data_IF_936930443785
#
_entry.id   IF_936930443785
#
_cell.length_a   1.000
_cell.length_b   1.000
_cell.length_c   1.000
_cell.angle_alpha   90.00
_cell.angle_beta   90.00
_cell.angle_gamma   90.00
#
_symmetry.space_group_name_H-M   'P 1'
#
loop_
_entity.id
_entity.type
_entity.pdbx_description
1 polymer ?
#
# COMPACT_ATOMS: atom_id res chain seq x y z
N UNK A 1 30.35 28.29 -25.96
CA UNK A 1 28.87 28.47 -26.15
C UNK A 1 27.97 28.87 -25.12
N UNK A 2 27.18 29.80 -25.98
CA UNK A 2 26.54 30.86 -25.39
C UNK A 2 25.32 30.19 -24.41
N UNK A 3 25.07 30.34 -22.97
CA UNK A 3 24.19 29.71 -22.66
C UNK A 3 23.13 30.43 -22.32
N UNK A 4 22.80 31.97 -22.86
CA UNK A 4 21.92 32.85 -22.70
C UNK A 4 20.83 32.55 -24.04
N UNK A 5 19.43 32.91 -23.65
CA UNK A 5 18.91 32.77 -24.86
C UNK A 5 18.60 33.88 -25.33
N UNK A 6 18.62 34.35 -26.57
CA UNK A 6 18.01 35.67 -27.29
C UNK A 6 16.89 35.32 -27.36
N UNK A 7 16.54 37.44 -27.20
CA UNK A 7 14.83 37.50 -27.18
C UNK A 7 14.36 37.11 -28.63
N UNK A 8 15.14 36.98 -29.56
CA UNK A 8 14.43 36.77 -31.03
C UNK A 8 13.42 35.35 -31.08
N UNK A 9 14.19 34.11 -29.74
CA UNK A 9 13.44 32.86 -29.37
C UNK A 9 12.18 32.91 -28.54
N UNK A 10 11.88 34.46 -27.80
CA UNK A 10 11.00 34.58 -27.04
C UNK A 10 9.62 34.48 -27.66
N UNK A 11 8.42 33.65 -27.32
CA UNK A 11 7.01 34.37 -27.72
C UNK A 11 6.53 34.59 -26.36
N UNK A 12 6.13 36.08 -26.39
CA UNK A 12 5.32 37.06 -25.43
C UNK A 12 4.17 37.37 -25.25
N UNK A 13 3.33 36.91 -25.02
CA UNK A 13 2.02 37.25 -24.59
C UNK A 13 1.88 38.25 -23.32
N UNK A 14 0.54 39.16 -24.05
CA UNK A 14 0.01 40.16 -22.36
C UNK A 14 -1.31 39.98 -22.64
N UNK A 15 -2.02 39.13 -21.43
CA UNK A 15 -3.20 38.69 -21.44
C UNK A 15 -3.76 39.64 -20.60
N UNK A 16 -4.88 40.43 -20.96
CA UNK A 16 -5.91 41.41 -19.66
C UNK A 16 -6.57 40.37 -19.46
N UNK A 17 -6.67 40.78 -17.34
CA UNK A 17 -7.51 40.26 -17.23
C UNK A 17 -8.01 41.24 -15.75
N UNK A 18 -9.10 41.24 -15.46
CA UNK A 18 -9.65 41.80 -14.39
C UNK A 18 -9.37 41.61 -13.03
N UNK A 19 -8.65 40.78 -12.45
CA UNK A 19 -8.11 40.53 -11.40
C UNK A 19 -6.78 39.34 -11.24
N UNK A 20 -6.06 39.19 -10.34
CA UNK A 20 -5.07 38.09 -10.12
C UNK A 20 -6.31 36.93 -10.06
N UNK A 21 -5.72 36.18 -11.02
CA UNK A 21 -6.06 34.61 -10.87
C UNK A 21 -5.19 33.48 -9.72
N UNK A 22 -6.05 33.14 -8.72
CA UNK A 22 -5.90 32.15 -8.26
C UNK A 22 -4.41 31.15 -8.68
N UNK A 23 -3.32 31.32 -7.75
CA UNK A 23 -2.38 29.87 -7.90
C UNK A 23 -2.79 28.65 -8.86
N UNK A 24 -3.73 28.03 -7.74
CA UNK A 24 -4.45 26.97 -7.92
C UNK A 24 -4.86 26.62 -9.80
N UNK A 25 -6.04 27.81 -10.07
CA UNK A 25 -6.08 27.72 -11.52
C UNK A 25 -5.17 28.67 -12.62
N UNK A 26 -4.20 28.82 -12.28
CA UNK A 26 -3.19 29.38 -13.09
C UNK A 26 -3.06 28.36 -14.55
N UNK A 27 -2.55 27.02 -14.26
CA UNK A 27 -2.42 25.65 -15.44
C UNK A 27 -4.14 25.80 -16.08
N UNK A 28 -4.75 25.73 -15.80
CA UNK A 28 -6.40 25.64 -16.29
C UNK A 28 -6.88 26.83 -17.10
N UNK A 29 -5.98 27.88 -16.22
CA UNK A 29 -6.54 29.34 -17.45
C UNK A 29 -5.09 29.29 -18.20
N UNK A 30 -3.87 28.83 -18.45
CA UNK A 30 -2.64 29.11 -19.28
C UNK A 30 -3.71 27.71 -20.80
N UNK A 31 -3.78 26.35 -19.97
CA UNK A 31 -4.34 25.79 -20.95
C UNK A 31 -5.53 26.13 -22.31
N UNK A 32 -6.51 26.74 -21.35
CA UNK A 32 -7.47 27.30 -21.94
C UNK A 32 -7.01 28.45 -23.13
N UNK A 33 -5.98 29.39 -22.42
CA UNK A 33 -5.72 30.43 -23.45
C UNK A 33 -4.98 29.80 -24.33
N UNK A 34 -3.91 28.92 -24.54
CA UNK A 34 -3.24 28.46 -25.49
C UNK A 34 -3.94 27.73 -26.41
N UNK A 35 -5.50 26.76 -25.98
CA UNK A 35 -6.54 26.82 -26.97
C UNK A 35 -7.28 27.39 -27.46
N UNK A 36 -7.18 28.94 -27.05
CA UNK A 36 -8.39 29.86 -27.92
C UNK A 36 -6.80 30.76 -28.70
N UNK A 37 -5.92 30.66 -28.59
CA UNK A 37 -4.61 31.45 -29.54
C UNK A 37 -4.51 30.55 -30.68
N UNK A 38 -4.79 28.74 -30.35
CA UNK A 38 -4.10 27.87 -31.39
C UNK A 38 -2.67 28.24 -31.49
N UNK A 39 -2.24 28.54 -29.95
CA UNK A 39 -0.65 28.08 -29.73
C UNK A 39 -0.47 26.54 -28.78
N UNK A 40 0.55 25.68 -29.80
CA UNK A 40 1.18 24.79 -29.51
C UNK A 40 2.43 25.15 -28.93
N UNK A 41 2.33 24.04 -27.46
CA UNK A 41 3.98 24.23 -26.88
C UNK A 41 4.23 22.63 -26.89
N UNK A 42 5.62 22.59 -26.30
CA UNK A 42 6.50 21.35 -26.13
C UNK A 42 6.69 21.19 -24.84
N UNK A 43 6.37 19.99 -24.32
CA UNK A 43 7.09 19.93 -22.60
C UNK A 43 8.41 20.24 -22.73
N UNK A 44 9.38 20.81 -23.24
CA UNK A 44 10.51 21.27 -23.41
C UNK A 44 10.41 22.70 -23.36
N UNK A 45 9.39 23.58 -23.37
CA UNK A 45 9.32 24.61 -23.31
C UNK A 45 9.16 25.42 -21.85
N UNK A 46 10.09 26.59 -21.54
CA UNK A 46 10.17 27.67 -20.23
C UNK A 46 8.97 28.15 -20.69
N UNK A 47 7.94 28.18 -19.58
CA UNK A 47 7.12 29.16 -19.27
C UNK A 47 6.79 29.96 -18.11
N UNK A 48 7.20 31.15 -18.45
CA UNK A 48 7.27 32.14 -17.29
C UNK A 48 6.06 32.94 -17.23
N UNK A 49 5.35 33.22 -16.25
CA UNK A 49 4.33 33.96 -15.72
C UNK A 49 4.32 34.76 -14.68
N UNK A 50 4.16 36.22 -15.38
CA UNK A 50 3.99 37.66 -14.05
C UNK A 50 2.33 38.22 -14.25
N UNK A 51 2.28 38.33 -13.03
CA UNK A 51 1.17 39.53 -12.91
C UNK A 51 1.34 41.02 -12.61
N UNK A 52 1.05 41.42 -13.63
CA UNK A 52 1.33 43.22 -13.43
C UNK A 52 -0.01 43.71 -13.14
N UNK A 53 0.54 44.08 -11.10
CA UNK A 53 -0.97 44.59 -11.04
C UNK A 53 -1.33 45.80 -11.79
N UNK A 54 0.08 46.67 -11.89
CA UNK A 54 -0.38 48.37 -12.65
C UNK A 54 -1.36 48.15 -13.60
N UNK A 55 -0.84 47.28 -14.68
CA UNK A 55 -1.45 47.02 -15.54
C UNK A 55 -2.76 45.95 -15.61
N UNK A 56 -2.96 45.20 -14.53
CA UNK A 56 -4.00 44.34 -14.50
C UNK A 56 -3.60 43.39 -15.93
N UNK A 57 -2.52 43.08 -16.22
CA UNK A 57 -2.41 41.99 -17.12
C UNK A 57 -1.36 40.71 -17.04
N UNK A 58 -1.78 39.53 -16.83
CA UNK A 58 -0.16 38.66 -17.29
C UNK A 58 0.16 38.66 -18.38
N UNK A 59 1.77 38.47 -17.89
CA UNK A 59 2.74 38.98 -19.14
C UNK A 59 3.23 36.95 -19.13
N UNK A 60 3.21 36.52 -20.20
CA UNK A 60 3.30 35.22 -20.07
C UNK A 60 4.54 34.94 -21.24
N UNK A 61 5.43 34.12 -20.61
CA UNK A 61 6.52 34.27 -21.82
C UNK A 61 7.04 32.86 -21.90
N UNK A 62 7.52 32.36 -23.00
CA UNK A 62 7.01 31.16 -23.81
C UNK A 62 8.73 31.28 -24.54
N UNK A 63 9.64 30.02 -24.04
CA UNK A 63 11.04 29.60 -24.74
C UNK A 63 11.19 28.66 -24.92
N UNK A 64 11.44 28.69 -26.50
CA UNK A 64 11.18 26.63 -26.88
C UNK A 64 13.20 26.78 -27.10
N UNK A 65 13.91 27.43 -26.22
CA UNK A 65 15.34 27.19 -26.31
C UNK A 65 15.58 26.77 -24.96
N UNK A 66 16.45 25.20 -25.28
CA UNK A 66 17.38 24.56 -24.12
C UNK A 66 18.06 25.22 -23.08
N UNK A 67 18.46 26.30 -23.89
CA UNK A 67 19.61 27.75 -23.07
C UNK A 67 19.00 28.11 -21.38
N UNK A 68 20.16 27.82 -20.60
CA UNK A 68 19.90 27.97 -19.12
C UNK A 68 19.69 28.75 -18.62
N UNK A 69 19.76 30.63 -19.64
CA UNK A 69 19.53 31.59 -18.88
C UNK A 69 19.06 32.39 -19.72
N UNK A 70 18.38 33.55 -19.45
CA UNK A 70 17.89 34.59 -20.10
C UNK A 70 18.43 35.97 -19.99
N UNK A 71 18.60 37.07 -20.85
CA UNK A 71 19.76 38.18 -21.54
C UNK A 71 19.00 38.75 -20.02
N UNK A 72 17.60 39.20 -19.78
CA UNK A 72 16.98 39.87 -18.96
C UNK A 72 17.29 39.53 -17.30
N UNK A 73 17.93 38.51 -17.27
CA UNK A 73 18.28 37.86 -15.81
C UNK A 73 19.32 38.29 -15.38
N UNK A 74 20.31 39.03 -16.31
CA UNK A 74 21.80 39.20 -15.97
C UNK A 74 21.65 40.46 -15.18
N UNK A 75 20.38 41.16 -14.54
CA UNK A 75 20.39 42.74 -13.94
C UNK A 75 19.96 41.89 -12.89
N UNK A 76 19.73 40.76 -12.63
CA UNK A 76 19.42 39.63 -10.98
C UNK A 76 21.27 40.61 -10.08
N UNK A 77 22.07 41.08 -10.74
CA UNK A 77 23.56 40.30 -10.47
C UNK A 77 23.34 42.13 -9.58
N UNK A 78 22.41 43.13 -9.59
CA UNK A 78 22.56 43.98 -9.40
C UNK A 78 21.94 44.20 -8.19
N UNK A 79 20.87 43.26 -7.15
CA UNK A 79 20.04 43.14 -6.11
C UNK A 79 20.98 42.06 -5.24
N UNK A 80 21.99 41.36 -5.45
CA UNK A 80 21.89 40.48 -5.11
C UNK A 80 23.20 40.94 -3.32
N UNK A 81 23.54 41.66 -3.29
CA UNK A 81 24.08 42.57 -2.19
C UNK A 81 22.86 43.81 -1.53
N UNK A 82 22.38 43.89 -1.96
CA UNK A 82 20.87 44.80 -1.71
C UNK A 82 19.94 44.21 -1.46
N UNK A 83 18.95 44.93 -0.19
CA UNK A 83 17.50 44.18 0.03
C UNK A 83 16.83 45.62 -0.71
N UNK A 84 16.16 45.95 -1.42
CA UNK A 84 15.57 46.54 -2.17
C UNK A 84 13.70 46.04 -2.41
N UNK A 85 13.30 47.24 -1.14
CA UNK A 85 11.85 46.98 -1.45
C UNK A 85 11.53 48.12 -1.51
N UNK A 86 10.03 47.93 -2.07
CA UNK A 86 9.24 49.40 -2.62
C UNK A 86 9.94 49.69 -3.83
N UNK A 87 10.79 49.09 -4.55
CA UNK A 87 11.35 49.82 -5.88
C UNK A 87 11.01 48.41 -7.05
N UNK A 88 10.28 49.87 -8.08
CA UNK A 88 10.17 49.33 -9.87
C UNK A 88 11.69 49.97 -10.09
N UNK A 89 12.60 49.23 -10.67
CA UNK A 89 13.76 49.37 -11.05
C UNK A 89 13.46 49.16 -12.87
N UNK A 90 14.30 50.24 -13.59
CA UNK A 90 14.09 50.03 -15.31
C UNK A 90 15.24 49.99 -16.19
N UNK A 91 15.36 48.54 -16.35
CA UNK A 91 16.45 48.40 -17.14
C UNK A 91 15.93 48.76 -18.86
N UNK A 92 16.80 49.37 -19.60
CA UNK A 92 16.49 49.94 -21.03
C UNK A 92 17.92 49.56 -21.76
N UNK A 93 18.11 48.47 -22.54
CA UNK A 93 18.90 48.14 -23.61
C UNK A 93 18.53 48.72 -25.05
N UNK A 94 19.39 48.41 -25.89
CA UNK A 94 19.22 48.53 -27.40
C UNK A 94 17.77 47.81 -27.86
N UNK A 95 17.38 46.60 -28.03
CA UNK A 95 16.15 45.41 -28.54
C UNK A 95 15.54 45.31 -27.36
N UNK A 96 15.38 45.64 -26.08
CA UNK A 96 14.45 45.03 -25.15
C UNK A 96 14.28 46.05 -23.41
N UNK A 97 13.51 46.65 -23.29
CA UNK A 97 13.78 46.61 -21.71
C UNK A 97 12.47 45.81 -20.89
N UNK A 98 12.85 45.99 -19.43
CA UNK A 98 12.81 44.98 -18.72
C UNK A 98 12.79 45.91 -16.64
N UNK A 99 11.82 45.92 -16.32
CA UNK A 99 11.49 46.10 -14.98
C UNK A 99 11.96 44.87 -14.32
N UNK A 100 12.40 45.57 -12.94
CA UNK A 100 12.44 44.72 -11.54
C UNK A 100 11.40 45.25 -10.58
N UNK A 101 10.71 44.31 -9.77
CA UNK A 101 10.03 44.98 -8.78
C UNK A 101 10.21 44.03 -7.57
N UNK A 102 11.19 44.79 -6.78
CA UNK A 102 11.86 44.40 -5.20
C UNK A 102 13.08 43.52 -5.71
N UNK A 103 13.50 43.67 -6.75
CA UNK A 103 14.58 43.10 -7.04
C UNK A 103 14.45 41.53 -7.26
N UNK A 104 12.98 41.44 -8.22
CA UNK A 104 12.75 40.29 -8.85
C UNK A 104 11.82 40.68 -10.06
N UNK A 105 12.82 40.17 -11.35
CA UNK A 105 12.14 40.24 -12.45
C UNK A 105 10.63 40.42 -12.66
N UNK A 106 10.28 41.32 -13.35
CA UNK A 106 8.50 41.83 -12.88
C UNK A 106 8.02 41.64 -14.50
N UNK A 107 8.53 42.83 -15.33
CA UNK A 107 8.18 42.49 -17.26
C UNK A 107 9.07 42.80 -17.99
N UNK A 108 8.93 42.68 -18.94
CA UNK A 108 9.48 42.79 -20.57
C UNK A 108 8.95 43.07 -21.84
N UNK A 109 9.91 43.97 -22.37
CA UNK A 109 9.36 43.76 -23.90
C UNK A 109 10.27 44.24 -24.74
N UNK A 110 10.19 44.16 -25.73
CA UNK A 110 10.82 44.36 -27.22
C UNK A 110 10.74 45.48 -27.43
N UNK A 111 12.05 46.59 -28.08
CA UNK A 111 12.06 47.57 -29.01
C UNK A 111 12.10 47.66 -30.28
N UNK A 112 11.25 47.67 -30.63
CA UNK A 112 10.80 47.56 -31.97
C UNK A 112 11.15 49.15 -32.94
N UNK A 113 10.77 49.96 -32.13
CA UNK A 113 10.93 51.35 -32.84
C UNK A 113 12.48 52.28 -32.65
N UNK A 114 12.68 52.81 -33.39
CA UNK A 114 13.64 53.74 -33.23
C UNK A 114 12.88 55.08 -31.75
N UNK A 115 13.17 54.75 -30.99
CA UNK A 115 12.56 56.06 -30.24
C UNK A 115 13.77 56.46 -29.66
N UNK A 116 13.64 57.78 -29.36
CA UNK A 116 14.67 58.61 -28.09
C UNK A 116 14.65 57.84 -27.11
N UNK A 117 15.90 57.73 -26.27
CA UNK A 117 15.69 57.31 -24.94
C UNK A 117 15.40 58.46 -23.87
N UNK A 118 14.65 59.09 -23.90
CA UNK A 118 13.88 60.06 -22.89
C UNK A 118 12.75 59.88 -23.20
N UNK A 119 12.10 59.92 -24.80
CA UNK A 119 10.85 59.39 -25.09
C UNK A 119 10.60 57.98 -24.57
N UNK A 120 11.44 56.89 -24.54
CA UNK A 120 10.98 55.95 -24.32
C UNK A 120 10.54 55.65 -22.62
N UNK A 121 11.55 56.08 -22.07
CA UNK A 121 11.65 56.70 -20.45
C UNK A 121 10.19 56.81 -19.83
N UNK A 122 9.42 58.12 -20.89
CA UNK A 122 8.43 58.73 -20.19
C UNK A 122 7.22 58.15 -20.72
N UNK A 123 7.17 57.53 -22.07
CA UNK A 123 6.46 56.37 -22.38
C UNK A 123 6.37 55.41 -21.17
N UNK A 124 7.30 54.34 -21.13
CA UNK A 124 6.82 53.59 -19.61
C UNK A 124 6.92 54.16 -18.92
N UNK A 125 7.38 55.07 -18.14
CA UNK A 125 6.52 55.54 -16.40
C UNK A 125 5.54 56.21 -16.60
N UNK A 126 4.72 57.04 -17.71
CA UNK A 126 3.73 57.07 -17.96
C UNK A 126 2.65 55.40 -17.96
N UNK A 127 3.41 54.34 -18.74
CA UNK A 127 2.40 53.56 -18.62
C UNK A 127 2.21 52.52 -16.94
N UNK A 128 3.57 53.21 -16.20
CA UNK A 128 3.40 52.24 -14.68
C UNK A 128 2.87 52.98 -13.79
N UNK A 129 1.85 53.93 -13.90
CA UNK A 129 1.52 55.11 -13.34
C UNK A 129 2.24 56.10 -12.42
N UNK A 130 3.52 56.04 -13.39
CA UNK A 130 4.88 56.78 -12.60
C UNK A 130 5.27 56.61 -11.54
N UNK A 131 5.30 54.93 -10.74
CA UNK A 131 5.72 53.84 -10.21
C UNK A 131 7.33 53.90 -10.24
N UNK A 132 8.00 54.21 -11.51
CA UNK A 132 9.33 53.94 -11.68
C UNK A 132 10.32 54.40 -10.85
N UNK A 133 11.16 53.90 -9.59
CA UNK A 133 12.33 54.55 -9.29
C UNK A 133 13.44 55.18 -9.46
N UNK A 134 14.01 54.00 -10.66
CA UNK A 134 15.80 54.13 -10.61
C UNK A 134 15.38 53.78 -12.17
N UNK A 135 16.16 54.50 -12.99
CA UNK A 135 16.05 54.05 -14.91
C UNK A 135 17.63 53.34 -15.17
N UNK A 136 18.48 52.76 -15.72
CA UNK A 136 19.55 52.93 -16.23
C UNK A 136 19.25 52.14 -17.93
N UNK A 137 20.13 52.86 -18.55
CA UNK A 137 20.61 52.50 -20.13
C UNK A 137 21.41 51.63 -19.70
N UNK A 138 21.70 50.59 -20.41
CA UNK A 138 22.70 49.57 -20.31
C UNK A 138 22.96 49.31 -22.31
N UNK A 139 24.55 49.80 -21.91
CA UNK A 139 24.99 49.66 -23.17
C UNK A 139 25.19 47.65 -23.40
N UNK A 140 25.63 47.66 -24.79
CA UNK A 140 26.26 46.54 -25.45
C UNK A 140 27.64 45.78 -24.48
N UNK A 141 28.59 46.52 -24.18
CA UNK A 141 29.78 46.33 -23.54
C UNK A 141 29.51 46.03 -22.12
N UNK A 142 28.64 46.55 -21.62
CA UNK A 142 27.82 46.48 -19.83
C UNK A 142 27.20 45.47 -20.01
N UNK A 143 26.35 44.86 -20.92
CA UNK A 143 25.99 43.38 -21.64
C UNK A 143 26.47 42.49 -21.26
N UNK A 144 27.74 42.28 -21.98
CA UNK A 144 28.64 41.49 -22.13
C UNK A 144 30.01 41.07 -21.38
N UNK A 145 30.25 42.01 -20.24
CA UNK A 145 30.51 42.45 -18.90
C UNK A 145 29.89 41.56 -17.92
N UNK A 146 28.54 41.81 -17.87
CA UNK A 146 27.20 41.28 -17.00
C UNK A 146 27.40 39.61 -17.28
N UNK A 147 26.85 39.39 -18.53
CA UNK A 147 27.14 37.83 -19.23
C UNK A 147 28.44 37.31 -18.28
N UNK A 148 29.23 37.83 -18.58
CA UNK A 148 30.54 36.98 -18.12
C UNK A 148 30.45 37.19 -16.57
N UNK A 149 29.88 37.83 -15.51
CA UNK A 149 29.67 38.04 -14.17
C UNK A 149 28.95 37.04 -13.68
N UNK A 150 27.57 36.93 -14.25
CA UNK A 150 26.83 36.13 -14.23
C UNK A 150 27.04 34.84 -14.18
N UNK A 151 27.67 34.53 -15.56
CA UNK A 151 28.43 32.88 -15.74
C UNK A 151 29.19 32.73 -14.54
N UNK A 152 30.48 33.40 -14.28
CA UNK A 152 31.36 33.05 -13.14
C UNK A 152 30.81 32.55 -12.10
N UNK A 153 29.37 33.68 -11.43
CA UNK A 153 28.79 33.63 -10.63
C UNK A 153 28.28 31.90 -9.65
N UNK A 154 28.29 32.21 -8.69
CA UNK A 154 27.66 30.20 -8.14
C UNK A 154 26.32 30.68 -7.72
N UNK A 155 25.95 31.80 -6.88
CA UNK A 155 24.60 31.93 -6.63
C UNK A 155 23.85 32.45 -7.42
N UNK A 156 22.71 31.52 -8.19
CA UNK A 156 21.87 32.32 -9.59
C UNK A 156 20.63 32.37 -8.76
N UNK A 157 20.00 32.90 -8.79
CA UNK A 157 18.27 32.83 -8.74
C UNK A 157 17.94 32.43 -10.12
N UNK A 158 16.97 30.92 -9.31
CA UNK A 158 16.07 30.48 -10.38
C UNK A 158 14.45 30.84 -10.94
N UNK A 159 14.95 30.93 -11.88
CA UNK A 159 13.43 31.96 -12.25
C UNK A 159 12.04 31.05 -11.97
N UNK A 160 11.17 31.45 -11.32
CA UNK A 160 10.04 30.64 -10.97
C UNK A 160 9.37 30.44 -12.39
N UNK A 161 9.48 28.87 -12.70
CA UNK A 161 8.90 28.23 -14.60
C UNK A 161 7.44 27.94 -13.53
N UNK A 162 6.22 28.19 -14.73
CA UNK A 162 5.17 27.27 -14.46
C UNK A 162 5.25 25.89 -15.09
N UNK A 163 4.94 24.92 -14.52
CA UNK A 163 4.62 23.94 -15.01
C UNK A 163 3.20 23.38 -15.43
N UNK A 164 2.86 23.29 -16.60
CA UNK A 164 1.90 22.72 -17.11
C UNK A 164 2.02 21.12 -17.02
N UNK A 165 3.03 20.42 -16.57
CA UNK A 165 2.73 18.94 -16.27
C UNK A 165 1.13 18.57 -15.91
N UNK A 166 0.95 17.59 -15.63
CA UNK A 166 -0.35 16.96 -14.63
C UNK A 166 0.29 16.43 -13.01
N UNK A 167 -0.60 16.86 -12.66
CA UNK A 167 -0.09 16.42 -11.16
C UNK A 167 -0.66 14.91 -10.90
N UNK A 168 0.40 13.96 -10.73
CA UNK A 168 -0.22 12.56 -10.73
C UNK A 168 -0.40 12.41 -9.20
N UNK A 169 0.61 13.58 -8.27
CA UNK A 169 -0.08 12.67 -6.99
C UNK A 169 -1.01 12.24 -6.22
N UNK A 170 -2.26 12.53 -6.48
CA UNK A 170 -3.94 12.19 -6.39
C UNK A 170 -4.07 11.29 -6.69
N UNK A 171 -3.51 10.44 -7.83
CA UNK A 171 -3.40 9.48 -8.20
C UNK A 171 -2.53 8.05 -7.42
N UNK A 172 -1.47 8.75 -7.03
CA UNK A 172 -0.77 7.63 -6.54
C UNK A 172 -1.09 7.76 -5.13
N UNK A 173 -2.36 8.85 -4.39
CA UNK A 173 -2.56 8.58 -3.06
C UNK A 173 -3.72 7.67 -3.31
N UNK A 174 -4.64 7.62 -4.46
CA UNK A 174 -5.51 6.71 -4.63
C UNK A 174 -4.91 5.52 -4.27
N UNK A 175 -4.05 5.08 -5.66
CA UNK A 175 -3.13 3.65 -5.70
C UNK A 175 -2.81 3.16 -4.25
N UNK A 176 -2.36 3.87 -3.73
CA UNK A 176 -1.54 3.48 -2.29
C UNK A 176 -2.83 3.35 -1.10
N UNK A 177 -4.40 3.90 -0.97
CA UNK A 177 -5.44 3.57 -0.24
C UNK A 177 -5.79 2.62 -1.09
N UNK A 178 -5.43 1.84 -2.32
CA UNK A 178 -6.04 0.49 -2.72
C UNK A 178 -5.41 -0.53 -2.22
N UNK A 179 -4.06 -0.88 -2.12
CA UNK A 179 -3.03 -1.41 -1.64
C UNK A 179 -3.24 -1.57 -0.31
N UNK A 180 -3.36 -0.85 0.59
CA UNK A 180 -3.74 -0.68 1.95
C UNK A 180 -5.10 -1.57 1.95
N UNK A 181 -5.76 -1.20 1.29
CA UNK A 181 -6.86 -1.97 1.53
C UNK A 181 -7.17 -3.53 1.32
N UNK A 182 -6.34 -3.74 0.09
CA UNK A 182 -6.27 -5.34 -0.15
C UNK A 182 -4.93 -5.99 0.73
N UNK A 183 -3.86 -5.20 1.49
CA UNK A 183 -3.45 -5.97 2.63
C UNK A 183 -4.18 -6.47 3.93
N UNK A 184 -5.55 -5.25 4.33
CA UNK A 184 -6.57 -5.59 5.14
C UNK A 184 -7.01 -6.81 4.78
N UNK A 185 -7.58 -6.89 3.52
CA UNK A 185 -8.29 -7.51 3.25
C UNK A 185 -7.67 -9.23 3.10
N UNK A 186 -6.56 -9.33 2.45
CA UNK A 186 -5.52 -10.15 2.83
C UNK A 186 -5.22 -10.86 4.37
N UNK A 187 -5.36 -10.11 5.29
CA UNK A 187 -4.89 -10.31 6.40
C UNK A 187 -6.10 -10.74 7.05
N UNK A 188 -7.16 -10.11 6.98
CA UNK A 188 -8.32 -11.32 7.35
C UNK A 188 -8.97 -12.59 6.62
N UNK A 189 -8.13 -12.47 5.01
CA UNK A 189 -8.68 -14.23 4.76
C UNK A 189 -7.68 -15.18 4.88
N UNK A 190 -6.54 -14.29 5.40
CA UNK A 190 -5.88 -15.52 6.38
C UNK A 190 -5.95 -15.92 7.29
N UNK A 191 -6.09 -14.72 8.21
CA UNK A 191 -6.73 -15.53 9.74
C UNK A 191 -8.11 -16.63 9.75
N UNK A 192 -8.74 -16.31 8.68
CA UNK A 192 -10.03 -16.98 8.38
C UNK A 192 -9.76 -18.16 8.28
N UNK A 193 -9.05 -18.89 7.54
CA UNK A 193 -8.24 -19.67 6.91
C UNK A 193 -7.55 -20.56 7.79
N UNK A 194 -6.84 -20.05 8.85
CA UNK A 194 -5.76 -20.93 10.05
C UNK A 194 -7.07 -21.19 10.89
N UNK A 195 -7.90 -20.56 10.94
CA UNK A 195 -9.13 -20.60 12.40
C UNK A 195 -9.56 -22.06 11.97
N UNK A 196 -10.20 -22.12 10.35
CA UNK A 196 -11.43 -23.20 10.00
C UNK A 196 -10.07 -24.78 9.68
N UNK A 197 -8.99 -23.92 9.43
CA UNK A 197 -7.93 -25.62 9.77
C UNK A 197 -7.56 -26.29 10.69
N UNK A 198 -7.35 -25.09 11.88
CA UNK A 198 -6.81 -25.98 13.03
C UNK A 198 -8.16 -26.44 13.41
N UNK A 199 -9.47 -25.74 13.58
CA UNK A 199 -10.56 -26.57 14.24
C UNK A 199 -11.10 -27.83 13.77
N UNK A 200 -10.66 -28.11 12.28
CA UNK A 200 -10.83 -29.54 11.70
C UNK A 200 -10.36 -30.58 12.00
N UNK A 201 -8.68 -30.36 12.14
CA UNK A 201 -7.91 -31.03 12.85
C UNK A 201 -8.41 -31.78 13.97
N UNK A 202 -8.78 -30.81 15.42
CA UNK A 202 -8.97 -31.33 16.42
C UNK A 202 -10.28 -32.02 16.03
N UNK A 203 -10.95 -31.70 15.65
CA UNK A 203 -12.34 -32.49 16.03
C UNK A 203 -12.43 -34.04 15.34
N UNK A 204 -11.52 -34.01 13.81
CA UNK A 204 -11.25 -35.09 13.27
C UNK A 204 -10.67 -36.24 14.25
N UNK A 205 -9.26 -35.87 14.74
CA UNK A 205 -8.45 -36.50 15.63
C UNK A 205 -8.95 -36.69 17.05
N UNK A 206 -10.21 -36.44 17.83
CA UNK A 206 -10.99 -36.75 18.94
C UNK A 206 -11.96 -37.39 18.55
N UNK A 207 -12.59 -37.66 17.48
CA UNK A 207 -13.04 -38.45 16.72
C UNK A 207 -12.63 -39.88 16.29
N UNK A 208 -11.05 -40.20 16.00
CA UNK A 208 -10.07 -41.14 15.82
C UNK A 208 -10.25 -41.90 17.14
N UNK A 209 -10.15 -40.84 18.23
CA UNK A 209 -9.78 -41.47 20.00
C UNK A 209 -11.26 -42.30 20.23
N UNK A 210 -11.91 -41.79 20.11
CA UNK A 210 -13.66 -42.25 20.44
C UNK A 210 -13.85 -43.33 19.78
N UNK A 211 -13.72 -43.47 18.53
CA UNK A 211 -13.70 -44.51 17.30
C UNK A 211 -12.78 -46.11 18.07
N UNK A 212 -11.86 -45.38 18.54
CA UNK A 212 -10.91 -46.77 19.32
C UNK A 212 -11.33 -47.14 20.72
N UNK A 213 -11.68 -46.05 21.43
CA UNK A 213 -12.13 -46.43 22.88
C UNK A 213 -13.37 -46.99 22.45
N UNK A 214 -14.34 -47.07 22.30
CA UNK A 214 -15.56 -47.61 21.75
C UNK A 214 -15.62 -49.03 21.11
N UNK A 215 -14.43 -49.46 20.41
CA UNK A 215 -14.41 -50.44 19.68
C UNK A 215 -15.01 -51.86 20.04
N UNK A 216 -15.82 -51.97 19.71
CA UNK A 216 -16.56 -53.67 20.12
C UNK A 216 -15.29 -54.66 19.70
N UNK A 217 -15.19 -55.02 20.78
CA UNK A 217 -14.38 -56.51 20.55
C UNK A 217 -15.24 -58.12 21.14
N UNK A 218 -15.92 -58.55 19.91
CA UNK A 218 -16.20 -60.00 19.73
C UNK A 218 -15.92 -61.03 21.19
N UNK A 219 -16.54 -61.47 21.82
CA UNK A 219 -16.15 -62.83 22.58
C UNK A 219 -16.52 -63.92 22.18
N UNK A 220 -17.02 -64.21 21.33
CA UNK A 220 -17.56 -65.09 20.42
C UNK A 220 -16.62 -66.59 20.26
N UNK A 221 -15.81 -66.45 20.10
CA UNK A 221 -14.29 -66.91 19.80
C UNK A 221 -14.31 -67.75 21.24
N UNK A 222 -14.24 -67.16 22.02
CA UNK A 222 -13.61 -67.30 23.96
C UNK A 222 -14.95 -68.49 24.18
N UNK A 223 -15.93 -67.16 24.47
CA UNK A 223 -16.90 -68.22 24.73
C UNK A 223 -17.72 -70.00 23.55
N UNK A 224 -17.21 -70.09 22.76
CA UNK A 224 -17.55 -71.21 21.81
C UNK A 224 -16.20 -72.60 22.31
N UNK A 225 -15.30 -71.77 23.06
CA UNK A 225 -14.14 -72.46 22.94
C UNK A 225 -14.26 -73.08 24.24
N UNK A 226 -14.81 -72.45 25.21
CA UNK A 226 -15.20 -72.58 26.68
C UNK A 226 -16.71 -73.75 26.56
N UNK A 227 -17.47 -73.33 26.04
CA UNK A 227 -18.72 -74.28 25.65
C UNK A 227 -18.65 -75.71 25.30
N UNK A 228 -17.15 -75.41 23.76
CA UNK A 228 -16.75 -77.04 23.38
C UNK A 228 -16.39 -77.81 24.70
N UNK A 229 -15.89 -77.24 25.23
CA UNK A 229 -14.98 -77.92 26.41
C UNK A 229 -15.76 -78.41 27.87
N UNK A 230 -17.30 -77.77 28.05
CA UNK A 230 -18.02 -78.01 28.69
C UNK A 230 -18.57 -79.37 28.58
N UNK A 231 -19.06 -79.45 27.11
CA UNK A 231 -19.50 -80.61 26.22
C UNK A 231 -18.78 -81.64 26.70
N UNK A 232 -17.25 -81.13 26.34
CA UNK A 232 -16.11 -82.25 26.41
C UNK A 232 -16.03 -83.20 27.53
N UNK A 233 -16.18 -82.28 28.94
CA UNK A 233 -16.19 -82.42 29.88
C UNK A 233 -17.70 -83.55 30.50
N UNK A 234 -18.60 -84.26 30.01
CA UNK A 234 -20.15 -84.12 29.99
C UNK A 234 -20.72 -83.72 31.54
N UNK A 235 -20.22 -82.14 30.94
CA UNK A 235 -21.08 -81.59 32.03
C UNK A 235 -22.69 -80.63 31.36
N UNK A 236 -23.44 -80.54 32.03
CA UNK A 236 -24.38 -79.99 31.79
C UNK A 236 -24.52 -78.22 32.23
N UNK A 237 -24.71 -77.12 31.22
CA UNK A 237 -24.44 -76.34 31.64
C UNK A 237 -26.07 -75.88 31.82
N UNK A 238 -26.26 -75.44 32.99
CA UNK A 238 -27.59 -74.75 33.95
C UNK A 238 -27.78 -73.03 33.85
N UNK A 239 -26.35 -72.46 33.75
CA UNK A 239 -26.64 -70.97 33.15
C UNK A 239 -25.86 -70.80 32.84
N UNK A 240 -25.81 -69.40 32.04
CA UNK A 240 -24.67 -68.33 31.62
C UNK A 240 -25.17 -66.73 31.51
N UNK A 241 -24.57 -66.50 32.43
CA UNK A 241 -24.94 -64.79 32.99
C UNK A 241 -23.52 -63.71 32.47
N UNK A 242 -23.65 -62.91 31.32
CA UNK A 242 -22.80 -61.72 30.92
C UNK A 242 -23.12 -60.46 31.61
N UNK A 243 -22.24 -60.05 32.48
CA UNK A 243 -22.09 -58.64 32.75
C UNK A 243 -20.74 -58.01 32.93
N UNK A 244 -20.53 -56.68 32.52
CA UNK A 244 -19.31 -56.17 32.23
C UNK A 244 -17.99 -56.64 32.17
N UNK A 245 -17.82 -57.38 31.13
CA UNK A 245 -16.79 -58.28 30.95
C UNK A 245 -16.53 -59.49 31.39
N UNK A 246 -17.56 -59.81 32.75
CA UNK A 246 -17.45 -61.40 33.19
C UNK A 246 -18.67 -62.05 32.62
N UNK A 247 -17.86 -63.12 32.70
CA UNK A 247 -18.85 -64.07 32.36
C UNK A 247 -18.94 -65.39 33.92
N UNK A 248 -20.33 -65.42 34.05
CA UNK A 248 -21.05 -66.34 35.29
C UNK A 248 -21.32 -67.57 35.12
N UNK A 249 -20.99 -69.15 34.65
CA UNK A 249 -21.47 -69.90 34.70
C UNK A 249 -21.90 -70.84 35.70
N UNK A 250 -23.22 -71.72 35.21
CA UNK A 250 -22.90 -72.44 36.52
C UNK A 250 -23.37 -74.16 35.85
N UNK A 251 -22.85 -75.13 36.01
CA UNK A 251 -22.91 -76.71 35.60
C UNK A 251 -23.07 -77.18 36.48
N UNK A 252 -23.47 -78.83 36.10
CA UNK A 252 -23.41 -79.24 36.76
C UNK A 252 -23.03 -81.24 36.44
N UNK A 253 -23.13 -81.93 37.01
CA UNK A 253 -22.34 -83.05 36.81
C UNK A 253 -22.88 -84.51 38.08
N UNK A 254 -23.17 -85.42 37.36
CA UNK A 254 -23.26 -86.80 38.48
C UNK A 254 -22.15 -87.44 39.17
N UNK A 255 -20.84 -86.82 37.99
CA UNK A 255 -19.07 -87.41 38.06
C UNK A 255 -18.46 -85.70 38.81
N UNK A 256 -18.35 -86.39 39.56
CA UNK A 256 -17.62 -85.09 40.79
C UNK A 256 -15.74 -84.90 39.68
N UNK A 257 -15.56 -85.98 39.28
CA UNK A 257 -14.31 -85.85 38.47
C UNK A 257 -14.33 -85.39 37.08
N UNK A 258 -15.99 -85.35 36.28
CA UNK A 258 -15.55 -84.46 35.55
C UNK A 258 -15.81 -83.20 35.72
N UNK A 259 -16.21 -82.51 36.86
CA UNK A 259 -15.98 -81.26 37.32
C UNK A 259 -14.23 -80.41 37.91
N UNK A 260 -13.69 -82.02 38.28
CA UNK A 260 -12.36 -81.40 38.54
C UNK A 260 -11.69 -81.30 37.28
N UNK A 261 -12.00 -82.01 36.31
CA UNK A 261 -11.12 -82.25 35.27
C UNK A 261 -11.33 -81.03 34.64
N UNK A 262 -12.76 -80.26 34.29
CA UNK A 262 -12.74 -79.05 33.87
C UNK A 262 -12.33 -77.86 34.42
N UNK A 263 -12.25 -78.03 35.89
CA UNK A 263 -11.37 -76.38 36.64
C UNK A 263 -9.63 -76.87 36.68
N UNK A 264 -9.58 -77.94 36.71
CA UNK A 264 -8.11 -77.85 36.26
C UNK A 264 -7.33 -77.42 34.73
N UNK A 265 -8.20 -77.83 34.22
CA UNK A 265 -7.85 -77.70 32.39
C UNK A 265 -8.27 -76.20 32.03
N UNK A 266 -8.85 -75.43 32.71
CA UNK A 266 -9.20 -74.26 32.34
C UNK A 266 -8.84 -73.04 33.71
N UNK A 267 -8.03 -73.29 34.32
CA UNK A 267 -8.20 -72.93 35.67
C UNK A 267 -7.30 -71.09 35.18
N UNK A 268 -6.69 -71.05 34.47
CA UNK A 268 -6.36 -69.88 33.84
C UNK A 268 -7.08 -69.05 33.41
N UNK A 269 -7.93 -69.07 32.65
CA UNK A 269 -9.61 -68.40 32.81
C UNK A 269 -10.25 -67.85 33.77
N UNK A 270 -10.25 -68.78 34.82
CA UNK A 270 -11.34 -68.68 35.99
C UNK A 270 -11.00 -67.78 37.18
N UNK A 271 -11.79 -66.17 37.36
CA UNK A 271 -11.67 -65.77 38.49
C UNK A 271 -11.41 -66.61 39.67
N UNK A 272 -12.83 -67.29 40.01
CA UNK A 272 -13.47 -67.93 41.09
C UNK A 272 -14.47 -69.09 40.66
N UNK A 273 -14.41 -70.14 41.47
CA UNK A 273 -15.06 -70.92 41.34
C UNK A 273 -15.42 -71.65 43.00
N UNK A 274 -16.95 -72.19 42.97
CA UNK A 274 -17.44 -73.06 44.02
C UNK A 274 -17.75 -74.10 43.65
N UNK A 275 -17.90 -74.83 44.33
CA UNK A 275 -18.55 -76.24 44.29
C UNK A 275 -19.37 -76.85 45.45
N UNK A 276 -20.51 -77.06 44.88
CA UNK A 276 -22.12 -77.21 46.16
C UNK A 276 -22.54 -78.57 45.22
N UNK A 277 -23.20 -79.73 46.54
CA UNK A 277 -23.58 -80.66 46.50
C UNK A 277 -24.79 -80.58 46.37
N UNK A 278 -25.63 -81.30 45.22
CA UNK A 278 -27.29 -80.95 45.49
C UNK A 278 -27.76 -82.27 46.16
N UNK A 279 -27.73 -82.58 47.44
CA UNK A 279 -28.45 -83.67 48.00
C UNK A 279 -29.98 -84.10 47.28
N UNK A 280 -30.66 -83.30 47.44
CA UNK A 280 -31.90 -83.60 46.39
C UNK A 280 -32.15 -84.04 45.54
N UNK A 281 -30.99 -83.80 44.26
CA UNK A 281 -30.87 -83.95 42.85
C UNK A 281 -29.17 -85.20 42.57
N UNK A 282 -29.16 -85.64 43.48
CA UNK A 282 -27.32 -86.23 43.64
C UNK A 282 -26.65 -85.80 42.46
N UNK A 283 -26.54 -84.44 42.24
CA UNK A 283 -25.86 -84.10 41.49
C UNK A 283 -24.49 -82.98 42.09
N UNK A 284 -23.43 -83.10 41.56
CA UNK A 284 -22.63 -81.70 41.70
C UNK A 284 -22.98 -80.60 40.64
N UNK A 285 -22.92 -79.32 42.06
CA UNK A 285 -23.40 -78.03 40.83
C UNK A 285 -21.39 -77.23 41.33
N UNK A 286 -20.99 -76.51 40.08
CA UNK A 286 -19.91 -75.86 39.85
C UNK A 286 -20.77 -74.22 39.67
N UNK A 287 -20.26 -73.16 40.09
CA UNK A 287 -19.81 -71.78 39.62
C UNK A 287 -19.05 -71.41 39.30
N UNK A 288 -18.73 -70.64 38.30
CA UNK A 288 -17.73 -70.44 37.78
C UNK A 288 -17.45 -69.35 37.37
N UNK A 289 -16.79 -68.23 37.87
CA UNK A 289 -16.56 -66.80 37.44
C UNK A 289 -15.57 -66.61 36.53
N UNK A 290 -15.56 -65.97 35.02
CA UNK A 290 -14.39 -66.31 33.90
C UNK A 290 -14.10 -65.03 33.50
N UNK A 291 -13.28 -64.34 33.35
CA UNK A 291 -12.79 -63.05 32.32
C UNK A 291 -12.60 -62.99 31.37
N UNK A 292 -13.84 -62.47 30.26
CA UNK A 292 -13.31 -62.74 29.18
C UNK A 292 -12.31 -61.16 28.32
N UNK A 293 -12.25 -60.04 29.26
CA UNK A 293 -11.64 -58.93 28.99
C UNK A 293 -10.49 -58.95 29.89
#
# INVERSE_FOLDING_TARGET
MNDFSSLENLTLFEIEVTQKISDSNIRNFLLSFFKIQNFTYKDTDKIFLSYIDELKIYQLLIFSEEKRYFDFQLFEEYYKEIRVENSIDLYICNNFFCLYKNGEFYYLQKIILEISNDELFEYINNKFDNKINEYKFISEDEILQLREKYLNNSNKKELKLTTLKKNYGFYFYILYIFILIKVVVLFFLFDFNVEEKTNNIDANFQIEILKKEHQFLSFEEKISLLLKKIDSNNLDLTSLEFNQNRLKIVLNSSNKESIYSFLEENKAIFLSSSINFLENKNLYEVVVNVKLF
#
